data_IF_417743433353
#
_entry.id   IF_417743433353
#
_cell.length_a   1.000
_cell.length_b   1.000
_cell.length_c   1.000
_cell.angle_alpha   90.00
_cell.angle_beta   90.00
_cell.angle_gamma   90.00
#
_symmetry.space_group_name_H-M   'P 1'
#
loop_
_entity.id
_entity.type
_entity.pdbx_description
1 polymer ?
#
# COMPACT_ATOMS: atom_id res chain seq x y z
N UNK A 1 10.50 -17.43 16.75
CA UNK A 1 11.54 -17.56 15.12
C UNK A 1 11.31 -16.53 14.72
N UNK A 2 13.07 -16.19 14.18
CA UNK A 2 13.37 -14.99 13.16
C UNK A 2 13.58 -15.92 11.77
N UNK A 3 12.97 -15.37 11.06
CA UNK A 3 13.18 -15.96 9.60
C UNK A 3 13.67 -15.53 8.56
N UNK A 4 14.89 -15.53 7.91
CA UNK A 4 15.33 -14.74 6.35
C UNK A 4 14.17 -14.82 5.48
N UNK A 5 13.49 -14.01 5.35
CA UNK A 5 11.68 -13.85 4.40
C UNK A 5 12.75 -13.84 2.47
N UNK A 6 13.23 -15.22 2.14
CA UNK A 6 13.34 -15.51 1.09
C UNK A 6 12.21 -15.74 0.50
N UNK A 7 11.63 -14.39 -0.46
CA UNK A 7 10.14 -14.48 -1.57
C UNK A 7 10.85 -15.15 -2.37
N UNK A 8 10.10 -16.57 -3.01
CA UNK A 8 10.55 -17.24 -4.39
C UNK A 8 9.31 -16.40 -5.14
N UNK A 9 9.03 -16.45 -6.32
CA UNK A 9 8.20 -16.17 -7.39
C UNK A 9 8.60 -16.33 -8.66
N UNK A 10 7.56 -17.18 -9.05
CA UNK A 10 8.18 -17.76 -10.55
C UNK A 10 7.68 -16.22 -11.56
N UNK A 11 8.51 -16.58 -12.72
CA UNK A 11 7.94 -16.13 -14.24
C UNK A 11 6.97 -16.12 -14.32
N UNK A 12 6.13 -14.88 -14.19
CA UNK A 12 4.22 -14.79 -14.94
C UNK A 12 4.09 -13.79 -16.22
N UNK A 13 3.84 -14.60 -16.86
CA UNK A 13 3.82 -13.32 -18.28
C UNK A 13 3.06 -12.54 -18.10
N UNK A 14 2.69 -11.09 -18.09
CA UNK A 14 2.03 -10.32 -17.47
C UNK A 14 1.56 -9.61 -19.06
N UNK A 15 0.27 -9.65 -19.30
CA UNK A 15 0.10 -9.36 -20.67
C UNK A 15 0.12 -8.19 -20.86
N UNK A 16 1.15 -7.55 -22.22
CA UNK A 16 1.12 -6.15 -23.09
C UNK A 16 -0.33 -5.67 -22.44
N UNK A 17 -1.37 -5.65 -22.84
CA UNK A 17 -2.63 -5.15 -22.37
C UNK A 17 -2.82 -4.71 -21.03
N UNK A 18 -2.24 -5.39 -19.98
CA UNK A 18 -2.56 -5.11 -18.63
C UNK A 18 -2.30 -3.49 -18.45
N UNK A 19 -3.00 -3.17 -17.53
CA UNK A 19 -3.12 -1.53 -17.94
C UNK A 19 -2.33 -0.75 -19.09
N UNK A 20 -2.39 -1.32 -20.38
CA UNK A 20 -2.17 -0.46 -21.57
C UNK A 20 -3.01 0.94 -21.43
N UNK A 21 -3.08 2.00 -21.38
CA UNK A 21 -3.60 3.07 -21.73
C UNK A 21 -4.16 3.59 -20.50
N UNK A 22 -4.64 4.86 -20.74
CA UNK A 22 -5.94 5.37 -19.53
C UNK A 22 -7.17 4.79 -18.83
N UNK A 23 -7.51 4.54 -17.89
CA UNK A 23 -8.52 4.60 -17.45
C UNK A 23 -9.77 4.77 -18.17
N UNK A 24 -10.87 3.80 -18.19
CA UNK A 24 -12.21 4.54 -18.45
C UNK A 24 -13.02 5.25 -18.04
N UNK A 25 -12.86 5.61 -16.98
CA UNK A 25 -13.34 6.31 -16.06
C UNK A 25 -12.03 7.78 -15.79
N UNK A 26 -12.33 8.98 -15.58
CA UNK A 26 -11.18 9.70 -15.57
C UNK A 26 -10.70 9.43 -13.69
N UNK A 27 -9.72 9.30 -13.31
CA UNK A 27 -8.96 9.29 -12.09
C UNK A 27 -9.52 10.62 -11.47
N UNK A 28 -10.09 10.59 -10.20
CA UNK A 28 -10.03 11.68 -9.01
C UNK A 28 -9.47 11.48 -8.03
N UNK A 29 -9.01 12.36 -7.44
CA UNK A 29 -8.21 13.05 -6.51
C UNK A 29 -8.81 13.51 -5.14
N UNK A 30 -8.94 12.52 -4.38
CA UNK A 30 -9.41 13.28 -3.02
C UNK A 30 -8.57 13.31 -1.76
N UNK A 31 -7.66 14.34 -1.66
CA UNK A 31 -6.81 14.76 -0.62
C UNK A 31 -7.64 14.45 0.39
N UNK A 32 -6.95 14.10 1.98
CA UNK A 32 -7.58 13.86 2.93
C UNK A 32 -7.00 15.05 3.99
N UNK A 33 -8.55 16.23 4.07
CA UNK A 33 -8.15 17.06 4.85
C UNK A 33 -8.17 16.70 6.11
N UNK A 34 -7.78 16.41 7.21
CA UNK A 34 -6.94 16.06 8.58
C UNK A 34 -6.86 17.60 9.15
N UNK A 35 -7.30 18.79 9.02
CA UNK A 35 -6.88 19.85 9.48
C UNK A 35 -8.92 20.20 9.78
N UNK A 36 -9.59 19.48 8.76
CA UNK A 36 -11.24 19.78 9.19
C UNK A 36 -12.00 18.36 9.70
N UNK A 37 -11.03 17.22 10.01
CA UNK A 37 -11.65 15.76 10.06
C UNK A 37 -11.58 16.06 11.73
N UNK A 38 -12.24 14.47 11.82
CA UNK A 38 -11.91 13.95 13.54
C UNK A 38 -10.57 13.98 14.59
N UNK A 39 -9.18 14.20 13.32
CA UNK A 39 -7.80 13.80 13.47
C UNK A 39 -7.38 15.40 13.22
N UNK A 40 -7.74 16.40 13.68
CA UNK A 40 -6.71 17.76 13.30
C UNK A 40 -5.20 17.73 13.59
N UNK A 41 -4.56 16.87 14.90
CA UNK A 41 -3.26 16.70 14.62
C UNK A 41 -2.46 16.27 13.75
N UNK A 42 -3.26 15.31 12.79
CA UNK A 42 -2.39 15.34 11.47
C UNK A 42 -2.63 16.61 10.24
N UNK A 43 -2.97 17.94 10.64
CA UNK A 43 -2.67 18.81 9.87
C UNK A 43 -1.57 18.96 9.21
N UNK A 44 -1.26 18.70 7.97
CA UNK A 44 -0.02 19.27 6.83
C UNK A 44 0.04 18.04 6.78
N UNK A 45 -0.08 16.68 7.28
CA UNK A 45 0.43 15.28 7.05
C UNK A 45 -0.35 15.19 5.49
N UNK A 46 0.32 14.33 4.96
CA UNK A 46 -0.30 13.73 2.81
C UNK A 46 -1.01 12.59 3.21
N UNK A 47 -1.76 12.77 2.93
CA UNK A 47 -2.76 11.53 2.50
C UNK A 47 -4.09 11.76 1.35
N UNK A 48 -4.49 10.65 0.78
CA UNK A 48 -4.90 11.14 -0.58
C UNK A 48 -5.84 9.73 -1.45
N UNK A 49 -6.88 10.02 -1.68
CA UNK A 49 -7.64 8.38 -2.55
C UNK A 49 -7.32 9.27 -3.87
N UNK A 50 -6.94 8.06 -4.36
CA UNK A 50 -6.98 8.40 -6.41
C UNK A 50 -8.31 7.01 -6.27
N UNK A 51 -9.03 7.73 -7.22
CA UNK A 51 -10.33 6.33 -7.05
C UNK A 51 -10.41 6.12 -9.25
N UNK A 52 -10.96 5.23 -9.19
CA UNK A 52 -10.69 4.21 -10.61
C UNK A 52 -8.84 4.68 -11.55
N UNK A 53 -8.19 4.29 -10.30
CA UNK A 53 -6.94 4.13 -11.54
C UNK A 53 -6.81 2.75 -11.90
N UNK A 54 -7.85 1.56 -11.31
CA UNK A 54 -7.86 0.31 -12.43
C UNK A 54 -9.44 0.28 -12.11
N UNK A 55 -9.92 -0.88 -13.51
CA UNK A 55 -10.65 -1.43 -13.04
C UNK A 55 -11.13 -2.43 -12.17
N UNK A 56 -12.69 -2.82 -12.12
CA UNK A 56 -12.56 -4.47 -11.07
C UNK A 56 -11.99 -5.47 -11.87
N UNK A 57 -12.02 -5.79 -12.86
CA UNK A 57 -11.64 -6.47 -14.22
C UNK A 57 -9.93 -6.51 -13.79
N UNK A 58 -9.39 -5.26 -14.35
CA UNK A 58 -7.97 -5.12 -14.38
C UNK A 58 -7.52 -5.49 -12.21
N UNK A 59 -8.02 -5.35 -11.56
CA UNK A 59 -8.09 -5.74 -9.86
C UNK A 59 -8.06 -7.41 -9.87
N UNK A 60 -8.73 -7.46 -10.59
CA UNK A 60 -8.86 -9.14 -10.19
C UNK A 60 -7.90 -9.65 -11.41
N UNK A 61 -7.37 -9.63 -12.42
CA UNK A 61 -6.56 -9.66 -13.02
C UNK A 61 -5.17 -9.66 -12.29
N UNK A 62 -5.10 -8.90 -11.73
CA UNK A 62 -3.83 -8.39 -10.89
C UNK A 62 -3.60 -9.11 -9.65
N UNK A 63 -4.93 -9.55 -8.94
CA UNK A 63 -5.07 -10.70 -8.06
C UNK A 63 -4.38 -12.28 -8.61
N UNK A 64 -5.04 -12.37 -10.07
CA UNK A 64 -4.90 -13.65 -10.72
C UNK A 64 -3.51 -13.63 -10.64
N UNK A 65 -2.72 -13.12 -11.29
CA UNK A 65 -1.09 -12.57 -11.98
C UNK A 65 -0.86 -12.98 -10.89
N UNK A 66 -0.62 -12.21 -9.14
CA UNK A 66 -0.15 -12.63 -8.23
C UNK A 66 -0.01 -14.10 -7.75
N UNK A 67 -1.42 -14.60 -7.12
CA UNK A 67 -1.69 -15.81 -7.17
C UNK A 67 -0.74 -17.07 -7.96
N UNK A 68 -0.43 -16.81 -9.39
CA UNK A 68 0.02 -17.47 -10.46
C UNK A 68 1.46 -17.20 -10.15
N UNK A 69 2.05 -16.85 -9.47
CA UNK A 69 3.17 -16.32 -9.17
C UNK A 69 3.98 -16.65 -8.29
N UNK A 70 2.72 -17.50 -7.16
CA UNK A 70 3.45 -18.81 -6.14
C UNK A 70 4.00 -19.46 -6.43
N UNK A 71 4.96 -20.45 -6.05
CA UNK A 71 5.35 -21.46 -6.51
C UNK A 71 4.44 -22.59 -5.07
N UNK A 72 3.69 -23.21 -5.23
CA UNK A 72 2.59 -23.92 -4.67
C UNK A 72 2.79 -25.20 -5.41
N UNK A 73 2.82 -26.14 -3.87
CA UNK A 73 2.76 -27.84 -4.11
C UNK A 73 1.22 -28.07 -4.65
N UNK A 74 0.54 -29.06 -4.71
CA UNK A 74 -0.86 -29.37 -5.44
C UNK A 74 -1.43 -29.37 -3.83
N UNK A 75 -2.96 -28.41 -3.66
CA UNK A 75 -3.81 -28.63 -2.65
C UNK A 75 -3.29 -27.62 -1.81
N UNK A 76 -2.10 -26.85 -1.98
CA UNK A 76 -1.58 -25.53 -0.90
C UNK A 76 -1.99 -24.36 -1.55
N UNK A 77 -2.54 -23.11 0.05
CA UNK A 77 -2.99 -21.88 -0.75
C UNK A 77 -1.75 -21.37 -1.23
N UNK A 78 -1.39 -20.10 -2.29
CA UNK A 78 -0.90 -19.52 -2.61
C UNK A 78 -0.48 -18.21 -1.05
N UNK A 79 -1.75 -18.17 -0.48
CA UNK A 79 -1.56 -16.89 0.59
C UNK A 79 -0.71 -18.07 1.55
N UNK A 80 0.22 -16.81 2.39
CA UNK A 80 0.70 -17.44 3.82
C UNK A 80 0.47 -16.70 4.73
N UNK A 81 0.76 -17.19 5.53
CA UNK A 81 0.49 -15.76 6.60
C UNK A 81 1.51 -14.30 6.58
N UNK A 82 0.92 -13.54 6.85
CA UNK A 82 1.84 -12.05 6.90
C UNK A 82 2.78 -11.89 7.83
N UNK A 83 3.98 -11.61 7.80
CA UNK A 83 4.85 -11.64 8.98
C UNK A 83 4.94 -9.64 9.07
N UNK A 84 5.93 -9.17 10.13
CA UNK A 84 5.98 -7.89 10.52
C UNK A 84 7.26 -7.87 10.58
N UNK A 85 8.32 -7.11 9.84
CA UNK A 85 9.70 -6.66 10.17
C UNK A 85 9.95 -6.86 11.68
N UNK A 86 11.15 -7.25 11.78
CA UNK A 86 11.43 -7.83 12.82
C UNK A 86 13.06 -7.37 13.34
N UNK A 87 13.23 -6.86 12.54
CA UNK A 87 14.97 -6.13 12.86
C UNK A 87 15.24 -5.40 11.53
N UNK A 88 16.78 -5.23 11.46
CA UNK A 88 17.49 -4.44 10.17
C UNK A 88 17.84 -5.97 9.04
N UNK A 89 18.23 -6.47 8.36
CA UNK A 89 18.71 -7.64 7.41
C UNK A 89 17.65 -8.20 6.94
N UNK A 90 16.26 -7.56 6.92
CA UNK A 90 14.73 -8.53 6.04
C UNK A 90 14.41 -9.72 7.20
N UNK A 91 14.63 -9.64 8.51
CA UNK A 91 13.92 -10.34 9.41
C UNK A 91 12.74 -10.13 9.42
N UNK A 92 11.87 -11.41 9.42
CA UNK A 92 10.21 -11.28 10.08
C UNK A 92 9.89 -12.32 10.50
N UNK A 93 9.34 -12.19 11.51
CA UNK A 93 8.39 -13.12 12.74
C UNK A 93 7.08 -12.85 12.54
N UNK A 94 6.02 -13.94 12.59
CA UNK A 94 4.64 -13.68 12.86
C UNK A 94 4.84 -12.81 14.17
N UNK A 95 3.94 -11.99 14.58
CA UNK A 95 3.16 -11.06 15.47
C UNK A 95 1.40 -11.45 15.48
N UNK A 96 1.20 -13.08 16.06
CA UNK A 96 -0.47 -13.40 16.19
C UNK A 96 -0.47 -12.22 17.79
N UNK A 97 -1.95 -12.26 16.99
CA UNK A 97 -2.95 -10.99 17.83
C UNK A 97 -2.45 -9.55 17.84
N UNK A 98 -1.39 -8.84 16.76
CA UNK A 98 -0.74 -7.67 16.18
C UNK A 98 -0.93 -8.06 14.76
N UNK A 99 -0.79 -8.41 14.10
CA UNK A 99 -1.09 -8.33 12.77
C UNK A 99 -1.81 -9.94 12.38
N UNK A 100 -3.22 -9.79 11.87
CA UNK A 100 -3.76 -10.80 11.41
C UNK A 100 -3.72 -10.91 9.85
N UNK A 101 -3.12 -11.86 8.97
CA UNK A 101 -3.48 -11.42 7.20
C UNK A 101 -3.06 -12.30 6.98
N UNK A 102 -3.00 -12.93 5.74
CA UNK A 102 -2.27 -13.37 4.56
C UNK A 102 -1.75 -12.58 3.69
N UNK A 103 -0.33 -12.80 3.03
CA UNK A 103 0.31 -12.02 2.07
C UNK A 103 1.35 -13.25 0.98
N UNK A 104 0.74 -12.75 0.02
CA UNK A 104 1.86 -13.07 -1.27
C UNK A 104 2.53 -11.79 -1.28
N UNK A 105 3.93 -11.91 -1.82
CA UNK A 105 5.37 -10.65 -2.00
C UNK A 105 5.35 -11.22 -3.42
N UNK A 106 5.37 -10.42 -4.62
CA UNK A 106 6.17 -10.59 -5.77
C UNK A 106 6.81 -9.44 -6.27
N UNK A 107 7.79 -9.28 -6.00
CA UNK A 107 8.90 -8.46 -6.83
C UNK A 107 8.88 -8.32 -8.13
N UNK A 108 7.91 -7.11 -8.63
CA UNK A 108 8.14 -7.16 -9.88
C UNK A 108 7.71 -5.58 -10.33
N UNK A 109 9.07 -5.20 -11.17
CA UNK A 109 9.42 -3.75 -11.03
C UNK A 109 7.84 -3.13 -11.98
N UNK A 110 7.68 -3.88 -13.44
CA UNK A 110 7.12 -3.17 -14.51
C UNK A 110 5.56 -3.27 -13.86
N UNK A 111 5.00 -3.82 -13.07
CA UNK A 111 4.25 -4.27 -12.47
C UNK A 111 3.70 -2.50 -11.62
N UNK A 112 4.64 -2.40 -11.04
CA UNK A 112 4.70 -1.28 -10.11
C UNK A 112 4.87 0.25 -10.78
N UNK A 113 5.72 0.11 -11.98
CA UNK A 113 5.56 0.97 -12.71
C UNK A 113 3.92 1.38 -13.50
N UNK A 114 3.77 0.45 -13.85
CA UNK A 114 2.52 0.68 -14.56
C UNK A 114 1.29 1.47 -13.44
N UNK A 115 0.78 0.64 -12.79
CA UNK A 115 0.24 1.21 -11.78
C UNK A 115 0.28 2.97 -11.15
N UNK A 116 1.93 2.98 -10.98
CA UNK A 116 2.24 4.05 -10.38
C UNK A 116 1.99 5.01 -11.65
N UNK A 117 2.23 4.47 -13.64
CA UNK A 117 1.91 5.39 -14.31
C UNK A 117 0.41 5.97 -14.50
N UNK A 118 -0.51 4.98 -14.22
CA UNK A 118 -1.43 5.03 -14.25
C UNK A 118 -2.22 6.21 -12.74
N UNK A 119 -1.57 6.22 -12.03
CA UNK A 119 -1.83 7.23 -10.50
C UNK A 119 -1.31 8.51 -10.97
N UNK A 120 -0.43 8.51 -11.95
CA UNK A 120 0.35 10.10 -12.43
C UNK A 120 -0.61 10.73 -13.47
N UNK A 121 -1.93 9.97 -13.88
CA UNK A 121 -2.59 10.25 -14.86
C UNK A 121 -3.68 11.27 -14.58
N UNK A 122 -3.61 11.40 -13.03
CA UNK A 122 -4.81 12.54 -12.14
C UNK A 122 -3.54 13.61 -11.69
N UNK A 123 -4.66 14.86 -12.44
CA UNK A 123 -3.78 15.72 -12.14
C UNK A 123 -3.03 16.31 -10.39
N UNK A 124 -1.51 16.82 -10.91
CA UNK A 124 -0.86 16.83 -9.70
C UNK A 124 -0.34 16.19 -9.15
N UNK A 125 -0.86 14.92 -8.65
CA UNK A 125 -0.05 13.69 -8.51
C UNK A 125 1.01 13.32 -8.72
N UNK A 126 2.12 13.73 -9.45
CA UNK A 126 3.38 13.69 -9.86
C UNK A 126 4.25 14.95 -9.90
N UNK A 127 3.47 16.07 -9.51
CA UNK A 127 4.44 17.04 -9.11
C UNK A 127 4.40 16.83 -7.55
N UNK A 128 2.89 16.58 -6.99
CA UNK A 128 3.20 16.69 -5.37
C UNK A 128 3.95 15.38 -4.78
N UNK A 129 3.90 14.33 -5.34
CA UNK A 129 5.27 13.20 -5.14
C UNK A 129 6.84 13.39 -5.86
N UNK A 130 6.88 14.32 -6.78
CA UNK A 130 7.68 14.31 -7.20
C UNK A 130 9.33 14.41 -5.89
N UNK A 131 8.70 15.62 -4.86
CA UNK A 131 10.02 15.29 -4.06
C UNK A 131 9.43 15.06 -2.58
N UNK A 132 9.87 14.81 -1.31
CA UNK A 132 9.06 15.09 -0.50
C UNK A 132 9.64 16.35 0.72
N UNK A 133 8.38 16.92 1.06
CA UNK A 133 8.65 17.73 2.24
C UNK A 133 9.56 18.23 3.26
N UNK A 134 10.81 18.80 3.48
CA UNK A 134 11.73 18.72 4.27
C UNK A 134 11.07 19.01 5.74
N UNK A 135 11.54 18.32 6.52
CA UNK A 135 11.87 17.72 8.01
C UNK A 135 12.72 19.13 8.59
N UNK A 136 12.03 19.95 9.66
CA UNK A 136 13.00 21.02 10.50
C UNK A 136 14.33 20.34 10.91
N UNK A 137 14.49 19.44 10.61
CA UNK A 137 15.71 19.00 11.00
C UNK A 137 17.08 18.14 9.91
N UNK A 138 16.20 18.60 8.55
CA UNK A 138 16.58 17.89 7.62
C UNK A 138 18.08 18.60 6.97
N UNK A 139 18.92 17.65 6.69
CA UNK A 139 20.25 18.06 5.72
C UNK A 139 20.35 19.30 4.59
N UNK A 140 21.28 19.59 4.41
CA UNK A 140 20.71 20.26 2.78
C UNK A 140 21.02 19.27 1.89
N UNK A 141 19.84 19.19 0.86
CA UNK A 141 19.68 18.02 0.42
C UNK A 141 17.99 18.06 0.18
N UNK A 142 17.38 17.14 -0.82
CA UNK A 142 16.26 16.92 -1.17
C UNK A 142 16.40 15.52 -1.49
N UNK A 143 15.12 14.60 -1.38
CA UNK A 143 15.11 13.42 -1.65
C UNK A 143 13.77 13.57 -2.82
N UNK A 144 14.32 13.11 -4.24
CA UNK A 144 13.14 13.14 -5.54
C UNK A 144 13.00 11.55 -5.41
N UNK A 145 11.83 11.99 -6.19
CA UNK A 145 11.32 10.56 -6.79
C UNK A 145 11.64 9.63 -7.51
N UNK A 146 12.12 8.55 -7.39
CA UNK A 146 12.80 7.61 -8.21
C UNK A 146 11.94 6.74 -8.90
N UNK A 147 11.50 5.81 -7.96
CA UNK A 147 10.12 4.42 -8.35
C UNK A 147 9.34 4.28 -7.36
N UNK A 148 8.26 3.15 -7.96
CA UNK A 148 7.54 2.53 -6.64
C UNK A 148 8.37 1.77 -6.64
N UNK A 149 8.20 1.29 -5.44
CA UNK A 149 9.21 -0.07 -4.89
C UNK A 149 8.90 -1.33 -5.64
N UNK A 150 9.36 -2.27 -6.17
CA UNK A 150 9.13 -3.45 -6.84
C UNK A 150 8.07 -4.39 -6.22
N UNK A 151 8.81 -4.29 -4.53
CA UNK A 151 7.76 -5.20 -3.72
C UNK A 151 6.47 -4.93 -3.21
N UNK A 152 5.72 -5.68 -4.23
CA UNK A 152 4.47 -5.72 -3.99
C UNK A 152 4.24 -6.72 -2.82
N UNK A 153 3.41 -6.11 -2.35
CA UNK A 153 2.83 -7.05 -0.99
C UNK A 153 1.28 -7.17 -0.94
N UNK A 154 0.63 -8.43 -2.00
CA UNK A 154 -0.59 -8.70 -1.88
C UNK A 154 -0.93 -8.83 -0.57
N UNK A 155 -2.12 -8.13 0.24
CA UNK A 155 -2.68 -8.67 1.48
C UNK A 155 -4.26 -9.30 1.35
N UNK A 156 -4.54 -10.26 2.52
CA UNK A 156 -5.89 -11.33 2.50
C UNK A 156 -6.15 -10.66 3.55
N UNK A 157 -7.26 -10.60 3.76
CA UNK A 157 -8.27 -10.68 5.64
C UNK A 157 -9.25 -10.87 4.97
N UNK A 158 -9.38 -12.19 5.74
CA UNK A 158 -10.63 -13.21 5.98
C UNK A 158 -11.70 -12.68 7.54
N UNK A 159 -12.42 -13.03 7.87
CA UNK A 159 -13.48 -12.45 9.08
C UNK A 159 -12.96 -12.64 10.03
N UNK A 160 -12.30 -11.95 10.76
CA UNK A 160 -11.51 -11.65 11.99
C UNK A 160 -10.27 -11.16 11.84
N UNK A 161 -10.08 -10.76 10.74
CA UNK A 161 -8.34 -10.77 10.52
C UNK A 161 -8.18 -9.27 10.36
N UNK A 162 -7.23 -8.45 11.00
CA UNK A 162 -6.69 -6.98 11.32
C UNK A 162 -5.17 -6.33 10.68
N UNK A 163 -5.18 -5.64 10.95
CA UNK A 163 -3.64 -5.17 11.23
C UNK A 163 -3.87 -4.05 12.37
N UNK A 164 -3.30 -4.07 13.76
CA UNK A 164 -3.05 -3.34 14.75
C UNK A 164 -2.73 -1.85 14.48
N UNK A 165 -3.08 -0.70 15.57
CA UNK A 165 -2.32 0.39 14.84
C UNK A 165 -1.17 0.28 15.03
N UNK A 166 -0.39 0.88 13.95
CA UNK A 166 1.22 1.34 13.66
C UNK A 166 1.26 2.61 12.39
N UNK A 167 2.76 2.48 12.49
CA UNK A 167 2.73 3.76 11.70
C UNK A 167 4.26 2.98 10.66
N UNK A 168 3.89 3.28 9.06
CA UNK A 168 4.58 2.53 9.01
C UNK A 168 6.44 2.85 8.36
N UNK A 169 7.03 1.71 8.49
CA UNK A 169 8.65 2.46 8.53
C UNK A 169 9.06 2.18 6.97
N UNK A 170 10.62 3.05 6.98
CA UNK A 170 11.09 3.67 5.71
C UNK A 170 11.85 2.00 5.66
N UNK A 171 11.89 1.89 4.08
CA UNK A 171 13.01 0.76 3.47
C UNK A 171 13.92 1.68 2.94
N UNK A 172 14.67 1.57 3.43
CA UNK A 172 16.45 2.22 2.88
C UNK A 172 17.45 1.57 2.71
N UNK A 173 18.43 2.07 1.73
CA UNK A 173 19.25 1.17 1.33
C UNK A 173 20.32 2.61 0.45
N UNK A 174 21.57 1.81 0.85
CA UNK A 174 22.62 2.99 -0.37
C UNK A 174 22.86 2.07 -1.54
N UNK A 175 23.17 2.62 -2.30
CA UNK A 175 24.13 2.06 -3.63
C UNK A 175 25.53 3.13 -4.29
N UNK A 176 26.03 3.03 -4.87
CA UNK A 176 27.22 3.48 -5.58
C UNK A 176 26.90 4.52 -6.30
N UNK A 177 25.19 4.94 -6.37
CA UNK A 177 24.71 6.30 -6.92
C UNK A 177 24.20 7.18 -5.99
N UNK A 178 23.93 6.51 -4.96
CA UNK A 178 23.80 7.63 -3.58
C UNK A 178 22.84 7.03 -2.88
N UNK A 179 22.43 7.63 -2.03
CA UNK A 179 21.38 7.17 -0.62
C UNK A 179 19.74 6.82 -1.43
N UNK A 180 19.31 5.94 -1.33
CA UNK A 180 17.44 5.87 -1.56
C UNK A 180 16.86 5.17 -0.08
N UNK A 181 15.46 5.97 -0.07
CA UNK A 181 14.70 6.00 1.13
C UNK A 181 12.95 6.03 0.59
N UNK A 182 12.34 4.63 1.19
CA UNK A 182 10.95 5.30 1.30
C UNK A 182 10.12 6.40 1.69
N UNK A 183 9.51 7.15 1.72
CA UNK A 183 8.41 8.01 2.25
C UNK A 183 6.62 7.74 2.42
N UNK A 184 6.58 7.22 1.03
CA UNK A 184 4.59 6.90 1.18
C UNK A 184 4.59 5.70 1.27
N UNK A 185 3.77 5.22 1.35
CA UNK A 185 2.91 3.80 1.16
C UNK A 185 1.81 4.36 0.20
N UNK A 186 1.71 3.66 -0.85
CA UNK A 186 0.78 3.37 -2.03
C UNK A 186 -0.18 1.81 -1.65
N UNK A 187 -1.55 2.13 -1.30
CA UNK A 187 -2.31 0.93 -0.53
C UNK A 187 -3.29 0.94 -1.77
N UNK A 188 -3.15 -0.13 -3.05
CA UNK A 188 -4.41 -0.77 -4.02
C UNK A 188 -5.25 -1.45 -3.16
N UNK A 189 -6.88 -1.16 -3.22
CA UNK A 189 -7.74 -2.01 -2.99
C UNK A 189 -8.24 -2.67 -4.12
N UNK A 190 -8.16 -3.99 -3.81
CA UNK A 190 -8.82 -5.47 -5.37
C UNK A 190 -9.97 -5.32 -5.35
N UNK A 191 -11.08 -4.90 -4.32
CA UNK A 191 -12.54 -5.26 -4.05
C UNK A 191 -13.23 -3.91 -3.26
N UNK A 192 -14.48 -4.03 -3.47
CA UNK A 192 -15.35 -3.01 -2.58
C UNK A 192 -15.47 -3.82 -1.47
N UNK A 193 -16.02 -2.94 -0.50
CA UNK A 193 -16.58 -2.99 0.94
C UNK A 193 -18.13 -2.75 0.75
N UNK A 194 -18.90 -3.23 1.58
CA UNK A 194 -20.13 -3.28 2.26
C UNK A 194 -20.56 -1.53 1.93
N UNK A 195 -19.98 -0.80 2.75
CA UNK A 195 -19.66 0.52 2.68
C UNK A 195 -19.50 1.33 1.21
N UNK A 196 -18.84 1.12 0.68
CA UNK A 196 -18.51 1.96 -0.78
C UNK A 196 -19.79 0.91 -2.19
N UNK A 197 -20.00 -0.30 -2.14
CA UNK A 197 -20.94 -0.94 -2.81
C UNK A 197 -21.91 -2.42 -1.93
N UNK A 198 -23.13 -1.89 -2.11
CA UNK A 198 -24.28 -2.35 -0.93
C UNK A 198 -24.22 -3.89 -1.37
N UNK A 199 -24.18 -4.32 -2.56
CA UNK A 199 -24.15 -5.82 -3.10
C UNK A 199 -22.70 -6.15 -2.55
N UNK A 200 -21.45 -5.67 -2.27
CA UNK A 200 -20.53 -6.29 -1.26
C UNK A 200 -20.34 -7.26 -0.11
N UNK A 201 -19.65 -8.32 -0.04
CA UNK A 201 -19.83 -8.98 0.98
C UNK A 201 -18.88 -8.66 2.23
N UNK A 202 -17.79 -7.73 1.97
CA UNK A 202 -16.80 -7.49 2.23
C UNK A 202 -17.92 -6.11 3.29
N UNK A 203 -17.68 -6.58 4.44
CA UNK A 203 -18.51 -6.10 5.64
C UNK A 203 -16.93 -5.50 6.37
N UNK A 204 -16.51 -4.54 6.79
CA UNK A 204 -15.42 -3.78 7.56
C UNK A 204 -14.24 -3.70 6.67
N UNK A 205 -13.41 -3.74 7.34
CA UNK A 205 -11.60 -3.40 6.89
C UNK A 205 -11.37 -2.27 6.37
N UNK A 206 -11.77 -0.83 6.87
CA UNK A 206 -11.09 -0.11 6.68
C UNK A 206 -9.57 0.23 7.09
N UNK A 207 -9.24 0.64 5.67
CA UNK A 207 -7.63 1.33 6.41
C UNK A 207 -7.96 2.79 7.00
N UNK A 208 -7.40 2.80 8.60
CA UNK A 208 -8.54 3.97 9.38
C UNK A 208 -7.27 4.61 10.09
N UNK A 209 -6.90 6.19 9.86
CA UNK A 209 -5.52 6.89 10.61
C UNK A 209 -6.74 6.93 12.10
N UNK A 210 -5.69 6.87 12.77
CA UNK A 210 -6.18 7.13 14.54
C UNK A 210 -5.07 8.11 15.04
N UNK A 211 -5.47 8.42 16.22
CA UNK A 211 -4.71 9.09 17.52
C UNK A 211 -4.35 8.32 18.62
N UNK A 212 -3.27 8.33 19.11
CA UNK A 212 -3.05 7.13 20.70
C UNK A 212 -4.29 6.91 21.36
N UNK A 213 -4.98 8.52 21.72
CA UNK A 213 -6.19 8.27 22.11
C UNK A 213 -7.29 8.30 21.31
N UNK A 214 -7.69 6.84 21.58
CA UNK A 214 -8.82 5.97 20.79
C UNK A 214 -10.41 7.24 20.88
N UNK A 215 -10.93 8.05 21.65
CA UNK A 215 -11.61 8.63 22.04
C UNK A 215 -11.51 9.77 21.23
N UNK A 216 -10.70 10.37 20.32
CA UNK A 216 -10.49 11.04 19.57
C UNK A 216 -11.24 11.38 18.21
N UNK A 217 -11.10 9.55 17.80
CA UNK A 217 -11.97 9.57 16.65
C UNK A 217 -11.06 8.56 15.52
N UNK A 218 -11.50 8.67 14.68
CA UNK A 218 -10.67 7.95 13.33
C UNK A 218 -11.05 8.26 11.75
N UNK A 219 -10.28 8.21 11.33
CA UNK A 219 -10.95 8.78 9.70
C UNK A 219 -10.60 7.29 8.58
N UNK A 220 -11.71 6.60 8.18
CA UNK A 220 -11.69 5.89 7.70
C UNK A 220 -11.97 5.87 6.01
N UNK A 221 -11.12 4.73 5.55
CA UNK A 221 -11.26 4.47 3.97
C UNK A 221 -11.13 3.39 3.54
N UNK A 222 -12.38 3.08 3.18
CA UNK A 222 -13.26 2.08 3.09
C UNK A 222 -12.68 1.28 1.64
N UNK A 223 -12.26 0.39 1.56
CA UNK A 223 -12.04 -0.04 0.35
C UNK A 223 -13.02 -0.03 -0.45
N UNK A 224 -12.49 0.47 -1.99
CA UNK A 224 -13.41 0.25 -3.23
C UNK A 224 -12.32 0.03 -4.23
N UNK A 225 -12.63 -1.01 -5.03
CA UNK A 225 -11.98 -1.55 -6.21
C UNK A 225 -11.54 -0.94 -6.93
N UNK A 226 -9.70 -0.24 -7.11
CA UNK A 226 -9.13 -0.08 -8.12
C UNK A 226 -8.60 1.25 -7.50
N UNK A 227 -9.22 1.53 -6.55
CA UNK A 227 -8.55 2.99 -5.83
C UNK A 227 -7.48 2.76 -5.00
N UNK A 228 -6.75 3.65 -5.08
CA UNK A 228 -5.01 3.80 -4.30
C UNK A 228 -5.30 5.19 -3.16
N UNK A 229 -4.66 4.59 -2.10
CA UNK A 229 -4.67 5.58 -1.06
C UNK A 229 -3.27 5.78 -1.18
N UNK A 230 -2.68 6.96 -1.40
CA UNK A 230 -1.09 7.16 -1.16
C UNK A 230 -0.96 8.43 0.57
N UNK A 231 -0.20 7.52 1.35
CA UNK A 231 -0.39 8.11 2.41
C UNK A 231 1.28 8.20 2.91
N UNK A 232 1.69 9.38 4.16
CA UNK A 232 3.31 9.06 4.09
C UNK A 232 3.13 8.73 5.25
N UNK A 233 4.44 7.46 5.53
CA UNK A 233 5.14 7.14 6.37
C UNK A 233 5.09 8.26 7.64
N UNK A 234 5.75 8.87 7.39
CA UNK A 234 6.20 9.65 9.23
C UNK A 234 4.89 10.02 9.74
N UNK A 235 4.67 9.57 11.28
CA UNK A 235 3.76 9.67 12.10
C UNK A 235 2.10 9.83 11.88
N UNK A 236 1.77 9.21 11.00
CA UNK A 236 0.98 8.87 10.55
C UNK A 236 0.36 7.76 11.24
N UNK A 237 -0.22 7.02 12.45
CA UNK A 237 -0.68 5.79 13.20
C UNK A 237 -2.18 5.92 12.13
N UNK A 238 -2.33 4.67 11.49
CA UNK A 238 -3.07 3.82 11.04
C UNK A 238 -3.34 2.40 11.19
N UNK A 239 -4.22 1.74 10.98
CA UNK A 239 -4.40 0.53 11.38
C UNK A 239 -5.30 -0.17 9.71
N UNK A 240 -4.99 -1.44 9.45
CA UNK A 240 -6.29 -2.40 9.26
C UNK A 240 -7.33 -2.92 10.23
N UNK A 241 -8.09 -2.26 9.52
CA UNK A 241 -9.69 -2.37 10.45
C UNK A 241 -10.04 -3.97 10.66
N UNK A 242 -10.71 -4.54 11.87
CA UNK A 242 -10.91 -5.60 11.30
C UNK A 242 -12.07 -6.15 10.46
N UNK A 243 -12.24 -7.11 9.72
CA UNK A 243 -13.09 -7.80 8.49
C UNK A 243 -14.02 -8.26 9.43
N UNK A 244 -15.27 -8.35 8.88
CA UNK A 244 -16.30 -8.35 10.14
C UNK A 244 -16.61 -9.43 9.06
N UNK A 245 -16.97 -9.81 7.91
CA UNK A 245 -17.46 -10.68 7.22
C UNK A 245 -17.09 -10.19 5.05
N UNK A 246 -17.00 -11.53 4.59
CA UNK A 246 -16.08 -11.25 3.46
C UNK A 246 -14.89 -11.35 3.34
N UNK A 247 -14.13 -11.46 2.08
CA UNK A 247 -12.66 -10.92 2.28
C UNK A 247 -12.41 -9.73 1.58
N UNK A 248 -11.59 -9.12 2.26
CA UNK A 248 -10.47 -7.88 1.52
C UNK A 248 -9.55 -7.86 0.91
N UNK A 249 -8.71 -7.55 -0.26
CA UNK A 249 -7.71 -8.11 -0.90
C UNK A 249 -7.38 -6.20 -1.22
N UNK A 250 -5.93 -6.54 -0.64
CA UNK A 250 -5.43 -4.83 -1.14
C UNK A 250 -4.28 -5.45 -2.09
N UNK A 251 -3.09 -4.64 -2.27
CA UNK A 251 -1.80 -4.28 -2.76
C UNK A 251 -1.18 -3.48 -1.74
N UNK A 252 -0.01 -3.69 -1.17
CA UNK A 252 0.62 -2.45 -0.55
C UNK A 252 2.04 -2.48 -1.11
N UNK A 253 2.33 -1.05 -1.57
CA UNK A 253 4.10 -0.86 -2.01
C UNK A 253 4.66 0.09 -1.37
N UNK A 254 5.41 0.66 -1.78
CA UNK A 254 6.50 2.16 -0.86
C UNK A 254 6.55 2.85 -2.15
N UNK A 255 6.69 4.28 -2.37
CA UNK A 255 7.71 5.09 -3.15
C UNK A 255 8.61 5.30 -2.47
N UNK A 256 9.92 5.34 -3.56
CA UNK A 256 11.11 5.19 -3.10
C UNK A 256 11.38 6.69 -3.47
N UNK A 257 12.75 7.14 -3.31
CA UNK A 257 13.32 8.44 -3.13
C UNK A 257 14.47 8.23 -3.43
N UNK A 258 15.41 9.28 -4.24
CA UNK A 258 16.87 9.18 -4.40
C UNK A 258 17.17 10.76 -3.53
N UNK A 259 17.98 10.45 -2.32
CA UNK A 259 18.79 11.76 -1.83
C UNK A 259 19.48 12.32 -3.04
N UNK A 260 19.15 13.51 -3.09
CA UNK A 260 20.11 14.64 -3.89
C UNK A 260 20.43 15.88 -2.82
N UNK A 261 21.80 15.25 -1.86
CA UNK A 261 22.41 16.47 -1.31
C UNK A 261 23.64 16.70 -2.08
N UNK A 262 24.58 17.66 -1.37
CA UNK A 262 26.04 18.36 -1.88
C UNK A 262 26.76 17.94 -0.34
#
# INVERSE_FOLDING_TARGET
>A
MFHDAVYISKDVSIPETFLAGPPSTPITVHPIDFANSALPEYKGSTAIILENVLSKEECEQLLGLAEASVPIQDGESPWKPALVSAGPGGMERAAPGYRESDRIVWDQQRVADLIWARCCQAEGIAELMATVPAGPRDKKGLWKFERCNQRLRFLKYSPGQFFKPHVDGPFWYEDETGDYQTHYTAHLYLNDSAEVDPNSDLVGGATSFLVRDPRKGRVDVNPRAGSVLIFQHQGLLHEGAVVKSGVKYTVRTDILYKWTGQ
#
